data_IF_548753668709
#
_entry.id   IF_548753668709
#
_cell.length_a   1.000
_cell.length_b   1.000
_cell.length_c   1.000
_cell.angle_alpha   90.00
_cell.angle_beta   90.00
_cell.angle_gamma   90.00
#
_symmetry.space_group_name_H-M   'P 1'
#
loop_
_entity.id
_entity.type
_entity.pdbx_description
1 polymer ?
#
# COMPACT_ATOMS: atom_id res chain seq x y z
N UNK A 1 7.00 -16.95 -19.78
CA UNK A 1 9.01 -16.53 -19.60
C UNK A 1 8.67 -16.45 -17.82
N UNK A 2 10.14 -17.17 -17.36
CA UNK A 2 10.26 -17.75 -15.93
C UNK A 2 10.13 -16.60 -14.77
N UNK A 3 9.21 -16.83 -13.54
CA UNK A 3 9.46 -16.29 -12.75
C UNK A 3 10.15 -16.11 -11.61
N UNK A 4 11.29 -15.69 -12.23
CA UNK A 4 12.24 -16.03 -10.92
C UNK A 4 11.76 -14.65 -9.59
N UNK A 5 12.40 -14.99 -8.34
CA UNK A 5 11.80 -14.34 -7.45
C UNK A 5 13.04 -13.17 -7.14
N UNK A 6 12.48 -12.01 -7.30
CA UNK A 6 13.10 -10.58 -7.31
C UNK A 6 13.33 -10.07 -5.81
N UNK A 7 14.03 -8.92 -5.86
CA UNK A 7 13.75 -8.03 -4.79
C UNK A 7 15.30 -6.78 -4.92
N UNK A 8 15.18 -6.17 -4.39
CA UNK A 8 15.56 -4.36 -3.88
C UNK A 8 15.93 -4.44 -2.78
N UNK A 9 17.70 -4.82 -2.10
CA UNK A 9 17.85 -4.42 -0.95
C UNK A 9 19.32 -3.23 -1.38
N UNK A 10 18.91 -1.88 -0.54
CA UNK A 10 19.98 -0.95 -1.07
C UNK A 10 20.16 0.03 -2.15
N UNK A 11 18.85 -0.10 -3.24
CA UNK A 11 19.32 0.18 -4.28
C UNK A 11 19.73 -0.73 -5.34
N UNK A 12 20.23 -1.72 -4.94
CA UNK A 12 20.85 -2.62 -5.55
C UNK A 12 19.82 -4.16 -6.07
N UNK A 13 19.65 -4.51 -7.09
CA UNK A 13 18.51 -5.71 -7.91
C UNK A 13 18.88 -6.80 -7.27
N UNK A 14 18.05 -8.20 -7.15
CA UNK A 14 19.09 -9.21 -6.51
C UNK A 14 18.22 -10.45 -7.31
N UNK A 15 18.59 -11.52 -7.63
CA UNK A 15 17.35 -12.43 -8.82
C UNK A 15 17.43 -13.60 -7.58
N UNK A 16 16.48 -14.63 -7.27
CA UNK A 16 16.55 -15.92 -6.92
C UNK A 16 17.39 -16.84 -7.49
N UNK A 17 18.69 -17.36 -7.33
CA UNK A 17 19.41 -18.36 -8.12
C UNK A 17 18.91 -19.78 -7.65
N UNK A 18 18.41 -20.43 -8.02
CA UNK A 18 17.55 -22.02 -7.94
C UNK A 18 18.74 -23.12 -7.76
N UNK A 19 20.06 -23.05 -8.85
CA UNK A 19 21.26 -23.78 -8.34
C UNK A 19 22.21 -23.48 -6.84
N UNK A 20 22.02 -22.57 -6.70
CA UNK A 20 22.62 -21.92 -4.97
C UNK A 20 21.79 -21.71 -4.17
N UNK A 21 20.37 -21.56 -4.24
CA UNK A 21 19.57 -21.35 -3.54
C UNK A 21 19.65 -20.00 -2.90
N UNK A 22 20.38 -18.72 -3.57
CA UNK A 22 20.72 -17.37 -2.63
C UNK A 22 20.11 -16.44 -4.03
N UNK A 23 20.15 -15.60 -3.09
CA UNK A 23 19.75 -14.41 -4.18
C UNK A 23 21.18 -13.70 -4.40
N UNK A 24 21.03 -13.19 -5.68
CA UNK A 24 22.95 -13.11 -6.56
C UNK A 24 22.38 -11.44 -6.45
N UNK A 25 22.95 -10.52 -6.62
CA UNK A 25 23.05 -9.13 -7.29
C UNK A 25 23.26 -9.20 -8.66
N UNK A 26 22.18 -8.73 -9.58
CA UNK A 26 21.94 -8.94 -11.04
C UNK A 26 22.13 -6.91 -11.43
N UNK A 27 23.03 -7.00 -12.40
CA UNK A 27 23.48 -6.05 -13.27
C UNK A 27 21.79 -6.02 -14.59
N UNK A 28 21.30 -6.94 -14.85
CA UNK A 28 20.72 -7.31 -16.13
C UNK A 28 19.40 -6.32 -16.01
N UNK A 29 19.60 -5.18 -16.97
CA UNK A 29 18.71 -4.14 -17.40
C UNK A 29 17.44 -4.67 -17.56
N UNK A 30 17.05 -5.97 -18.14
CA UNK A 30 15.41 -6.51 -18.74
C UNK A 30 14.94 -6.57 -17.54
N UNK A 31 15.88 -7.73 -16.49
CA UNK A 31 15.15 -7.90 -14.94
C UNK A 31 15.18 -6.66 -13.99
N UNK A 32 15.78 -5.61 -14.14
CA UNK A 32 15.70 -4.74 -13.26
C UNK A 32 14.43 -4.17 -14.31
N UNK A 33 14.17 -3.45 -15.27
CA UNK A 33 13.06 -2.78 -15.15
C UNK A 33 12.12 -3.46 -15.64
N UNK A 34 11.75 -4.95 -15.87
CA UNK A 34 10.81 -5.74 -15.18
C UNK A 34 10.34 -5.44 -13.72
N UNK A 35 11.13 -5.30 -12.85
CA UNK A 35 10.93 -5.24 -11.48
C UNK A 35 10.48 -4.35 -10.91
N UNK A 36 10.70 -2.48 -11.51
CA UNK A 36 10.96 -1.45 -11.66
C UNK A 36 9.45 -1.16 -11.93
N UNK A 37 9.23 -1.78 -13.28
CA UNK A 37 7.90 -1.89 -13.64
C UNK A 37 6.91 -2.35 -13.18
N UNK A 38 7.11 -3.47 -12.24
CA UNK A 38 6.48 -4.35 -11.12
C UNK A 38 5.84 -3.49 -10.45
N UNK A 39 7.01 -2.90 -9.84
CA UNK A 39 6.80 -2.05 -8.55
C UNK A 39 6.37 -0.51 -8.83
N UNK A 40 6.37 -0.22 -10.19
CA UNK A 40 5.78 1.08 -10.81
C UNK A 40 4.11 0.93 -10.84
N UNK A 41 3.53 -0.24 -11.30
CA UNK A 41 2.35 -0.49 -11.14
C UNK A 41 1.75 -0.99 -10.42
N UNK A 42 2.55 -1.86 -9.24
CA UNK A 42 1.96 -1.90 -7.93
C UNK A 42 1.68 -0.61 -7.43
N UNK A 43 2.53 0.45 -7.91
CA UNK A 43 2.52 1.90 -7.15
C UNK A 43 1.56 2.78 -8.21
N UNK A 44 0.84 2.35 -8.89
CA UNK A 44 0.01 3.11 -9.81
C UNK A 44 -1.61 3.47 -9.21
N UNK A 45 -1.61 4.62 -8.52
CA UNK A 45 -2.88 5.00 -7.60
C UNK A 45 -4.31 4.39 -8.38
N UNK A 46 -4.45 4.61 -9.54
CA UNK A 46 -5.64 3.66 -10.26
C UNK A 46 -5.92 2.42 -10.41
N UNK A 47 -4.76 1.54 -10.02
CA UNK A 47 -4.73 0.42 -10.26
C UNK A 47 -5.00 -0.23 -8.71
N UNK A 48 -4.14 0.48 -7.72
CA UNK A 48 -4.35 0.16 -5.80
C UNK A 48 -5.89 0.63 -5.98
N UNK A 49 -6.74 1.86 -6.53
CA UNK A 49 -7.86 1.83 -6.30
C UNK A 49 -9.12 0.96 -6.78
N UNK A 50 -9.04 0.46 -8.01
CA UNK A 50 -9.40 -0.76 -8.47
C UNK A 50 -9.32 -1.78 -7.74
N UNK A 51 -8.11 -2.41 -7.39
CA UNK A 51 -8.26 -3.14 -6.45
C UNK A 51 -8.98 -3.04 -5.05
N UNK A 52 -8.64 -1.83 -4.50
CA UNK A 52 -9.77 -1.72 -3.43
C UNK A 52 -11.18 -1.82 -3.99
N UNK A 53 -11.50 -1.43 -4.74
CA UNK A 53 -13.04 -1.77 -5.35
C UNK A 53 -13.33 -2.84 -5.44
N UNK A 54 -12.22 -3.89 -5.92
CA UNK A 54 -12.52 -5.06 -6.56
C UNK A 54 -12.63 -6.40 -5.37
N UNK A 55 -11.62 -6.16 -3.85
CA UNK A 55 -11.93 -6.15 -2.52
C UNK A 55 -13.08 -5.74 -1.78
N UNK A 56 -13.71 -4.97 -1.98
CA UNK A 56 -14.78 -4.19 -1.31
C UNK A 56 -15.97 -5.28 -2.07
N UNK A 57 -15.69 -5.26 -3.16
CA UNK A 57 -16.94 -6.15 -3.99
C UNK A 57 -17.39 -7.83 -3.39
N UNK A 58 -15.92 -7.96 -3.79
CA UNK A 58 -15.99 -9.50 -3.16
C UNK A 58 -16.45 -9.86 -1.97
N UNK A 59 -16.35 -8.69 -0.95
CA UNK A 59 -16.58 -8.93 0.48
C UNK A 59 -18.38 -8.58 0.94
N UNK A 60 -18.94 -8.34 -0.22
CA UNK A 60 -20.64 -7.62 -0.35
C UNK A 60 -20.57 -5.97 -0.26
N UNK A 61 -19.43 -5.16 0.05
CA UNK A 61 -19.28 -4.17 0.51
C UNK A 61 -19.53 -2.87 -0.45
N UNK A 62 -19.82 -2.52 -0.23
CA UNK A 62 -20.42 -0.96 -1.61
C UNK A 62 -18.93 0.27 -1.28
N UNK A 63 -18.76 0.42 -2.34
CA UNK A 63 -17.64 1.50 -2.95
C UNK A 63 -18.07 3.29 -2.44
N UNK A 64 -18.39 3.51 -1.80
CA UNK A 64 -19.12 4.73 -0.99
C UNK A 64 -17.83 5.63 -1.11
N UNK A 65 -18.56 6.72 -1.77
CA UNK A 65 -17.64 8.29 -2.27
C UNK A 65 -16.83 8.32 -0.28
N UNK A 66 -17.40 8.25 0.32
CA UNK A 66 -16.79 8.65 1.87
C UNK A 66 -15.02 7.66 1.23
N UNK A 67 -15.52 6.14 1.49
CA UNK A 67 -14.43 4.80 1.18
C UNK A 67 -13.47 5.34 0.41
N UNK A 68 -13.54 5.73 -0.71
CA UNK A 68 -12.59 6.34 -2.34
C UNK A 68 -12.20 7.38 -1.49
N UNK A 69 -12.31 8.70 -0.87
CA UNK A 69 -12.35 9.88 -0.58
C UNK A 69 -11.63 9.50 0.36
N UNK A 70 -11.57 8.58 0.96
CA UNK A 70 -10.40 8.39 2.40
C UNK A 70 -9.40 7.67 2.05
N UNK A 71 -9.45 6.69 0.98
CA UNK A 71 -8.29 5.72 0.20
C UNK A 71 -7.45 7.10 -0.67
N UNK A 72 -7.93 7.99 -1.34
CA UNK A 72 -7.30 9.22 -1.94
C UNK A 72 -6.50 10.18 -1.38
N UNK A 73 -6.77 10.31 0.18
CA UNK A 73 -6.15 10.72 1.14
C UNK A 73 -4.89 9.91 1.91
N UNK A 74 -4.92 9.01 1.59
CA UNK A 74 -3.99 7.65 2.17
C UNK A 74 -2.73 7.58 0.76
N UNK A 75 -3.38 7.30 -0.28
CA UNK A 75 -2.69 7.60 -1.19
C UNK A 75 -1.78 8.52 -1.38
N UNK A 76 -1.91 9.77 -1.29
CA UNK A 76 -1.10 10.89 -1.41
C UNK A 76 -0.08 11.40 -0.21
N UNK A 77 -0.24 10.35 0.81
CA UNK A 77 0.69 10.50 2.22
C UNK A 77 1.78 9.59 1.63
N UNK A 78 3.13 10.48 1.75
CA UNK A 78 4.53 9.98 1.98
C UNK A 78 5.35 9.53 2.52
N UNK A 79 4.73 9.82 3.66
CA UNK A 79 5.12 9.12 4.94
C UNK A 79 4.12 8.60 5.97
N UNK A 80 4.57 8.38 7.45
CA UNK A 80 3.99 7.80 8.44
C UNK A 80 2.55 8.63 8.71
N UNK A 81 1.17 7.90 8.76
CA UNK A 81 -0.40 8.78 9.24
C UNK A 81 -0.94 7.95 10.29
N UNK A 82 -1.88 8.68 10.79
CA UNK A 82 -2.65 8.45 11.69
C UNK A 82 -4.12 8.88 11.18
N UNK A 83 -4.75 7.97 11.98
CA UNK A 83 -6.44 7.90 11.12
C UNK A 83 -6.74 9.32 11.80
N UNK A 84 -7.17 9.86 12.85
CA UNK A 84 -7.11 11.45 13.27
C UNK A 84 -6.15 12.50 11.91
N UNK A 85 -4.99 12.31 11.25
CA UNK A 85 -4.40 12.76 10.33
C UNK A 85 -5.27 13.04 9.13
N UNK A 86 -5.34 11.87 9.07
CA UNK A 86 -6.46 11.01 7.56
C UNK A 86 -8.16 12.02 7.75
N UNK A 87 -8.66 12.33 9.29
CA UNK A 87 -9.87 12.21 9.46
C UNK A 87 -9.90 13.76 9.20
N UNK A 88 -9.10 14.52 9.65
CA UNK A 88 -8.46 15.90 9.56
C UNK A 88 -8.91 16.33 8.15
N UNK A 89 -8.10 15.74 6.87
CA UNK A 89 -8.19 16.08 5.92
C UNK A 89 -9.55 16.20 4.76
N UNK A 90 -9.94 14.62 5.16
CA UNK A 90 -10.86 14.56 4.88
C UNK A 90 -12.47 15.33 5.12
N UNK A 91 -12.15 16.16 6.43
CA UNK A 91 -13.25 16.76 7.08
C UNK A 91 -13.62 18.31 6.25
N UNK A 92 -12.30 18.74 5.13
CA UNK A 92 -11.94 19.63 4.30
C UNK A 92 -13.04 19.40 3.45
N UNK A 93 -13.51 18.49 2.89
CA UNK A 93 -14.37 17.82 1.35
C UNK A 93 -15.57 17.28 1.63
N UNK A 94 -15.41 16.45 3.37
CA UNK A 94 -16.70 15.53 3.29
C UNK A 94 -16.71 15.56 4.86
N UNK A 95 -17.79 15.37 5.61
CA UNK A 95 -18.36 15.51 7.13
C UNK A 95 -18.73 14.21 7.43
N UNK A 96 -17.69 13.38 7.59
CA UNK A 96 -17.64 12.16 8.18
C UNK A 96 -17.19 11.62 9.67
N UNK A 97 -17.89 11.09 10.08
CA UNK A 97 -17.27 10.24 11.64
C UNK A 97 -15.74 9.81 11.80
N UNK A 98 -15.02 10.02 12.90
CA UNK A 98 -13.90 8.84 12.86
C UNK A 98 -14.09 8.04 12.86
N UNK A 99 -15.31 7.56 13.48
CA UNK A 99 -15.84 5.62 13.59
C UNK A 99 -15.90 5.22 11.74
N UNK A 100 -16.29 6.29 11.17
CA UNK A 100 -16.04 5.54 9.54
C UNK A 100 -14.65 6.03 8.83
N UNK A 101 -13.95 6.65 9.18
CA UNK A 101 -12.38 6.87 8.69
C UNK A 101 -12.08 5.72 9.72
N UNK A 102 -11.84 4.98 10.81
CA UNK A 102 -11.25 3.93 11.10
C UNK A 102 -12.16 2.78 10.62
N UNK A 103 -13.40 2.16 10.31
CA UNK A 103 -13.73 1.07 9.87
C UNK A 103 -13.40 0.86 8.54
N UNK A 104 -12.80 1.91 7.82
CA UNK A 104 -12.21 1.94 6.05
C UNK A 104 -10.90 1.84 6.51
N UNK A 105 -10.25 2.25 7.57
CA UNK A 105 -8.95 1.82 7.39
C UNK A 105 -8.54 0.02 8.02
N UNK A 106 -9.96 -0.23 8.66
CA UNK A 106 -9.54 -1.82 8.88
C UNK A 106 -9.92 -2.42 7.60
N UNK A 107 -11.00 -2.08 6.62
CA UNK A 107 -10.61 -3.01 4.96
C UNK A 107 -9.76 -2.28 3.87
N UNK A 108 -9.09 -0.94 4.52
CA UNK A 108 -7.71 -1.22 3.79
C UNK A 108 -6.32 -1.70 4.27
N UNK A 109 -6.73 -2.17 5.55
CA UNK A 109 -5.40 -3.10 5.93
C UNK A 109 -6.07 -4.20 5.77
N UNK A 110 -7.08 -4.78 5.79
CA UNK A 110 -7.66 -6.21 5.52
C UNK A 110 -7.15 -6.45 3.94
N UNK A 111 -7.39 -5.26 3.23
CA UNK A 111 -7.49 -5.04 1.74
C UNK A 111 -5.16 -5.29 1.46
N UNK A 112 -4.67 -5.21 2.18
CA UNK A 112 -3.22 -5.18 1.86
C UNK A 112 -2.70 -4.00 1.91
N UNK A 113 -3.71 -2.82 1.50
CA UNK A 113 -2.86 -1.77 1.09
C UNK A 113 -2.16 -0.43 2.45
N UNK A 114 -2.48 -1.05 3.28
CA UNK A 114 -1.93 -0.44 4.63
C UNK A 114 -1.37 -1.50 5.52
N UNK A 115 -0.44 -0.82 6.15
CA UNK A 115 -0.02 -1.63 7.67
C UNK A 115 0.28 -0.94 8.63
N UNK A 116 0.24 -1.25 10.00
CA UNK A 116 0.30 -0.54 10.71
C UNK A 116 2.25 -0.37 11.32
N UNK A 117 2.66 0.45 11.43
CA UNK A 117 4.31 1.17 11.18
C UNK A 117 4.75 0.70 12.57
N UNK A 118 6.03 0.27 12.55
CA UNK A 118 6.59 -0.40 13.91
C UNK A 118 6.72 0.91 14.94
N UNK A 119 6.93 1.79 14.22
CA UNK A 119 7.14 3.40 15.33
C UNK A 119 6.60 3.55 16.55
N UNK A 120 6.93 3.45 17.34
CA UNK A 120 7.32 3.67 18.84
C UNK A 120 6.98 4.82 19.53
N UNK A 121 6.54 5.95 19.12
CA UNK A 121 6.79 7.63 19.35
C UNK A 121 5.76 7.08 20.89
N UNK A 122 4.56 6.69 21.34
CA UNK A 122 4.21 6.65 22.06
C UNK A 122 2.76 5.76 21.99
N UNK A 123 2.48 4.68 22.98
CA UNK A 123 1.53 3.50 23.40
C UNK A 123 0.30 3.99 22.84
N UNK A 124 0.07 5.09 22.93
CA UNK A 124 -1.67 5.62 22.79
C UNK A 124 -1.77 5.72 20.91
N UNK A 125 -1.07 5.73 19.92
CA UNK A 125 -1.40 6.37 18.79
C UNK A 125 -1.15 5.04 17.70
N UNK A 126 -1.77 4.89 17.26
CA UNK A 126 -1.51 3.78 15.82
C UNK A 126 -0.62 4.40 14.50
N UNK A 127 0.62 4.25 14.38
CA UNK A 127 0.88 5.23 12.86
C UNK A 127 0.57 3.35 11.95
N UNK A 128 0.56 3.86 10.95
CA UNK A 128 0.15 3.35 9.64
C UNK A 128 1.01 4.46 8.28
N UNK A 129 1.41 3.26 7.44
CA UNK A 129 2.02 3.25 6.13
C UNK A 129 1.51 2.64 5.05
N UNK A 130 1.85 2.89 4.04
CA UNK A 130 1.22 1.84 2.71
C UNK A 130 1.91 0.59 2.36
N UNK A 131 1.17 -0.14 2.41
CA UNK A 131 2.08 -1.60 2.08
C UNK A 131 2.54 -1.22 0.44
N UNK A 132 4.19 -1.32 0.58
CA UNK A 132 4.51 -1.61 -0.59
C UNK A 132 5.02 -2.99 -0.87
#
# INVERSE_FOLDING_TARGET
>A
MICESLKIEQGKVFVYNKSTKLFEETSNAELIGSLILEKAENSNPDLIKKEFIMFLQKNNLNPTIERITIFEKIQNETFEFTIKKIHDKVLKELHISLRTVNNTFHLLKDAGIIKISNKKISSRVNYFELAG
#
